data_IF_148595017295
#
_entry.id   IF_148595017295
#
_cell.length_a   1.000
_cell.length_b   1.000
_cell.length_c   1.000
_cell.angle_alpha   90.00
_cell.angle_beta   90.00
_cell.angle_gamma   90.00
#
_symmetry.space_group_name_H-M   'P 1'
#
loop_
_entity.id
_entity.type
_entity.pdbx_description
1 polymer ?
#
# COMPACT_ATOMS: atom_id res chain seq x y z
N UNK A 1 14.83 -56.32 22.73
CA UNK A 1 16.24 -55.84 22.11
C UNK A 1 15.73 -54.66 21.55
N UNK A 2 15.95 -53.80 22.08
CA UNK A 2 16.93 -52.93 22.93
C UNK A 2 16.72 -51.20 22.71
N UNK A 3 15.34 -50.73 23.53
CA UNK A 3 15.44 -49.55 24.57
C UNK A 3 16.77 -48.26 23.60
N UNK A 4 16.39 -47.47 23.24
CA UNK A 4 16.53 -45.89 24.17
C UNK A 4 15.56 -45.40 24.35
N UNK A 5 15.39 -44.97 25.84
CA UNK A 5 14.18 -44.18 26.21
C UNK A 5 15.06 -42.79 27.17
N UNK A 6 14.40 -41.47 27.55
CA UNK A 6 14.64 -40.94 28.31
C UNK A 6 15.68 -39.61 28.47
N UNK A 7 15.17 -38.36 28.26
CA UNK A 7 15.48 -37.40 29.37
C UNK A 7 14.31 -36.13 29.36
N UNK A 8 13.83 -36.26 30.14
CA UNK A 8 13.02 -35.23 31.06
C UNK A 8 14.26 -34.15 31.21
N UNK A 9 14.22 -32.59 31.56
CA UNK A 9 13.56 -32.09 32.02
C UNK A 9 13.07 -30.29 31.92
N UNK A 10 12.47 -29.53 32.27
CA UNK A 10 12.37 -27.82 32.25
C UNK A 10 12.69 -27.58 32.98
N UNK A 11 12.91 -25.87 32.63
CA UNK A 11 13.32 -24.69 34.30
C UNK A 11 12.69 -23.00 33.35
N UNK A 12 11.47 -22.95 33.70
CA UNK A 12 11.53 -21.65 34.56
C UNK A 12 12.05 -20.23 34.01
N UNK A 13 11.29 -19.35 34.16
CA UNK A 13 11.50 -17.57 34.71
C UNK A 13 11.90 -16.26 33.14
N UNK A 14 10.96 -15.09 33.23
CA UNK A 14 10.10 -14.24 34.05
C UNK A 14 9.09 -13.84 33.21
N UNK A 15 8.31 -13.41 34.28
CA UNK A 15 6.99 -12.50 34.08
C UNK A 15 7.49 -10.66 33.99
N UNK A 16 7.33 -10.25 33.15
CA UNK A 16 7.62 -8.23 33.29
C UNK A 16 6.41 -8.00 33.01
N UNK A 17 5.29 -7.54 34.27
CA UNK A 17 4.46 -6.91 34.11
C UNK A 17 4.89 -5.32 35.01
N UNK A 18 4.24 -4.06 33.72
CA UNK A 18 4.21 -2.90 33.96
C UNK A 18 2.83 -2.38 33.96
N UNK A 19 2.40 -2.47 34.85
CA UNK A 19 1.39 -1.29 35.22
C UNK A 19 2.09 0.02 35.54
N UNK A 20 0.98 1.26 35.04
CA UNK A 20 0.30 2.49 35.46
C UNK A 20 2.02 3.74 35.86
N UNK A 21 1.70 4.88 35.58
CA UNK A 21 1.30 5.71 36.25
C UNK A 21 1.10 7.39 35.72
N UNK A 22 0.14 7.86 36.10
CA UNK A 22 -0.64 9.31 36.41
C UNK A 22 -0.62 10.45 35.43
N UNK A 23 -2.06 10.74 35.05
CA UNK A 23 -2.32 11.63 34.79
C UNK A 23 -1.97 12.97 36.07
N UNK A 24 -2.35 14.59 35.62
CA UNK A 24 -3.49 14.87 36.50
C UNK A 24 -3.91 16.64 35.52
N UNK A 25 -5.24 16.96 35.30
CA UNK A 25 -5.98 17.47 35.54
C UNK A 25 -5.37 19.07 35.96
N UNK A 26 -5.47 20.02 35.81
CA UNK A 26 -6.31 21.48 36.54
C UNK A 26 -6.46 22.20 35.56
N UNK A 27 -7.83 22.85 36.05
CA UNK A 27 -9.16 24.02 35.19
C UNK A 27 -8.44 25.31 35.29
N UNK A 28 -9.18 26.67 34.79
CA UNK A 28 -9.35 27.79 35.65
C UNK A 28 -8.88 28.71 36.26
N UNK A 29 -9.07 30.21 36.20
CA UNK A 29 -10.26 30.81 35.77
C UNK A 29 -9.75 32.74 35.43
N UNK A 30 -10.05 33.28 34.50
CA UNK A 30 -10.16 34.40 34.41
C UNK A 30 -10.52 35.28 35.89
N UNK A 31 -9.87 36.42 35.80
CA UNK A 31 -10.44 37.50 36.10
C UNK A 31 -10.31 39.14 35.58
N UNK A 32 -11.01 39.72 34.74
CA UNK A 32 -11.43 41.21 34.65
C UNK A 32 -10.61 42.39 35.18
N UNK A 33 -10.69 43.17 34.80
CA UNK A 33 -10.62 45.20 34.24
C UNK A 33 -10.16 45.48 35.55
N UNK A 34 -10.02 47.23 35.57
CA UNK A 34 -9.95 48.26 34.59
C UNK A 34 -9.40 49.03 33.93
N UNK A 35 -9.32 49.63 32.93
CA UNK A 35 -8.51 50.40 32.56
C UNK A 35 -9.35 52.51 33.79
N UNK A 36 -8.20 53.29 33.81
CA UNK A 36 -9.00 54.31 32.93
C UNK A 36 -8.27 55.54 32.24
N UNK A 37 -8.64 56.10 31.11
CA UNK A 37 -8.68 57.83 30.78
C UNK A 37 -7.45 58.54 30.35
N UNK A 38 -7.65 59.11 29.12
CA UNK A 38 -7.05 60.04 28.57
C UNK A 38 -6.52 61.30 28.58
N UNK A 39 -6.00 62.16 29.00
CA UNK A 39 -5.39 63.42 28.64
C UNK A 39 -4.83 64.30 27.94
N UNK A 40 -5.36 64.99 26.61
CA UNK A 40 -4.63 65.52 25.90
C UNK A 40 -3.70 67.28 26.43
N UNK A 41 -2.73 67.18 24.94
CA UNK A 41 -2.28 68.58 25.07
C UNK A 41 -0.62 68.69 25.75
N UNK A 42 -0.15 69.30 25.62
CA UNK A 42 0.02 69.87 23.86
C UNK A 42 1.98 70.34 23.67
N UNK A 43 2.71 70.59 22.83
CA UNK A 43 3.53 71.39 21.90
C UNK A 43 5.14 71.28 22.42
N UNK A 44 5.43 70.67 21.99
CA UNK A 44 6.97 70.99 21.37
C UNK A 44 8.20 71.27 22.26
N UNK A 45 9.27 70.39 22.34
CA UNK A 45 10.75 70.72 22.24
C UNK A 45 11.69 69.84 21.96
N UNK A 46 12.16 69.65 20.80
CA UNK A 46 13.31 68.80 19.80
C UNK A 46 14.15 68.80 21.35
N UNK A 47 14.89 67.80 21.96
CA UNK A 47 16.07 67.87 22.77
C UNK A 47 16.66 66.11 22.56
N UNK A 48 17.58 66.28 21.98
CA UNK A 48 18.18 64.64 21.27
C UNK A 48 18.79 64.13 22.64
N UNK A 49 18.11 62.83 23.34
CA UNK A 49 18.53 61.61 24.30
C UNK A 49 19.20 60.64 23.64
N UNK A 50 20.51 60.17 23.82
CA UNK A 50 21.38 59.70 23.55
C UNK A 50 20.67 58.36 23.95
N UNK A 51 20.29 57.27 22.72
CA UNK A 51 19.81 56.09 23.46
C UNK A 51 21.14 55.29 23.50
N UNK A 52 21.64 55.08 24.72
CA UNK A 52 21.94 53.94 25.39
C UNK A 52 21.21 52.84 25.51
N UNK A 53 20.97 51.81 24.53
CA UNK A 53 20.82 50.24 24.51
C UNK A 53 21.19 49.60 23.35
N UNK A 54 21.95 49.06 24.04
CA UNK A 54 22.40 47.74 23.52
C UNK A 54 21.23 46.91 23.56
N UNK A 55 20.12 46.79 22.67
CA UNK A 55 19.55 45.48 21.94
C UNK A 55 20.41 44.58 20.66
N UNK A 56 21.46 44.58 20.74
CA UNK A 56 21.23 43.31 19.60
C UNK A 56 20.41 42.54 19.96
N UNK A 57 19.16 42.58 18.75
CA UNK A 57 18.52 41.71 18.04
C UNK A 57 18.66 40.87 17.36
N UNK A 58 19.87 40.14 17.76
CA UNK A 58 20.13 38.99 17.38
C UNK A 58 18.79 38.23 17.48
N UNK A 59 18.61 38.25 15.69
CA UNK A 59 17.86 37.01 15.29
C UNK A 59 17.98 35.64 15.57
N UNK A 60 17.29 35.29 16.80
CA UNK A 60 17.79 33.76 16.74
C UNK A 60 17.16 33.12 15.80
N UNK A 61 17.65 32.95 14.43
CA UNK A 61 17.04 32.01 13.36
C UNK A 61 17.42 30.98 14.24
N UNK A 62 16.68 29.74 14.99
CA UNK A 62 16.76 28.52 15.26
C UNK A 62 16.56 27.59 14.11
N UNK A 63 17.88 27.89 13.88
CA UNK A 63 19.09 26.98 12.83
C UNK A 63 18.36 25.72 13.83
N UNK A 64 17.00 25.11 13.02
CA UNK A 64 16.56 23.67 13.73
C UNK A 64 17.71 22.68 13.31
N UNK A 65 18.40 22.12 14.55
CA UNK A 65 19.23 20.84 13.72
C UNK A 65 18.80 20.30 12.77
N UNK A 66 19.45 19.12 12.07
CA UNK A 66 19.14 18.40 10.79
C UNK A 66 18.44 17.22 11.45
N UNK A 67 18.69 16.64 13.02
CA UNK A 67 17.93 15.77 13.88
C UNK A 67 16.96 16.71 14.48
N UNK A 68 16.68 17.89 15.19
CA UNK A 68 15.44 18.00 15.02
C UNK A 68 14.27 17.79 14.40
N UNK A 69 14.92 18.25 13.28
CA UNK A 69 13.85 18.85 11.91
C UNK A 69 13.07 17.09 11.80
N UNK A 70 14.26 15.97 11.81
CA UNK A 70 14.01 14.49 11.57
C UNK A 70 12.82 14.34 12.47
N UNK A 71 13.34 14.52 13.39
CA UNK A 71 11.99 14.14 14.99
C UNK A 71 10.83 14.85 14.94
N UNK A 72 10.69 16.16 14.12
CA UNK A 72 9.46 16.64 13.86
C UNK A 72 8.37 16.52 12.72
N UNK A 73 9.09 15.94 11.84
CA UNK A 73 8.33 15.65 10.71
C UNK A 73 7.76 14.10 10.92
N UNK A 74 8.75 13.38 12.02
CA UNK A 74 8.43 12.06 12.48
C UNK A 74 7.18 12.25 12.95
N UNK A 75 7.17 13.12 14.36
CA UNK A 75 5.94 13.13 15.11
C UNK A 75 4.71 13.93 14.41
N UNK A 76 5.17 14.82 13.20
CA UNK A 76 3.57 15.45 12.43
C UNK A 76 3.09 13.72 11.49
N UNK A 77 4.30 12.47 11.55
CA UNK A 77 3.22 11.42 10.98
C UNK A 77 2.35 10.81 12.25
N UNK A 78 2.02 11.29 13.40
CA UNK A 78 1.95 10.24 13.96
C UNK A 78 0.33 10.03 13.84
N UNK A 79 -0.66 10.91 13.69
CA UNK A 79 -1.97 11.54 13.19
C UNK A 79 -2.47 10.65 11.77
N UNK A 80 -1.78 10.36 10.38
CA UNK A 80 -1.85 9.29 9.88
C UNK A 80 -1.43 7.58 10.25
N UNK A 81 -0.27 7.76 11.04
CA UNK A 81 -0.07 6.03 11.95
C UNK A 81 -1.17 5.95 12.62
N UNK A 82 -2.01 6.52 13.32
CA UNK A 82 -3.61 6.51 14.18
C UNK A 82 -4.40 5.99 13.55
N UNK A 83 -4.80 6.69 12.74
CA UNK A 83 -6.01 6.67 11.55
C UNK A 83 -6.14 5.11 11.26
N UNK A 84 -4.83 4.66 10.43
CA UNK A 84 -4.40 3.37 10.19
C UNK A 84 -3.70 2.15 10.72
N UNK A 85 -3.74 2.25 12.38
CA UNK A 85 -3.22 1.47 12.80
C UNK A 85 -4.48 -0.19 12.72
N UNK A 86 -3.71 -0.82 12.54
CA UNK A 86 -4.27 -2.16 12.83
C UNK A 86 -5.42 -2.38 11.46
N UNK A 87 -5.01 -1.55 10.37
CA UNK A 87 -6.18 -1.63 9.26
C UNK A 87 -5.07 -2.69 8.32
N UNK A 88 -5.98 -3.14 7.91
CA UNK A 88 -5.60 -4.44 6.40
C UNK A 88 -5.62 -3.28 4.90
N UNK A 89 -4.71 -3.65 4.59
CA UNK A 89 -4.20 -2.80 3.41
C UNK A 89 -3.72 -3.74 2.13
N UNK A 90 -4.47 -3.75 0.93
CA UNK A 90 -3.50 -4.60 0.01
C UNK A 90 -3.23 -3.85 -0.97
N UNK A 91 -1.86 -3.71 -1.32
CA UNK A 91 -0.92 -3.54 -2.42
C UNK A 91 -0.80 -4.32 -3.83
N UNK A 92 -1.69 -4.02 -4.96
CA UNK A 92 -0.84 -4.65 -5.85
C UNK A 92 0.18 -4.06 -6.70
N UNK A 93 1.11 -4.68 -6.35
CA UNK A 93 2.68 -4.72 -7.32
C UNK A 93 2.76 -4.83 -8.20
N UNK A 94 2.95 -3.60 -9.07
CA UNK A 94 3.05 -4.19 -10.43
C UNK A 94 3.65 -3.23 -11.60
N UNK A 95 4.29 -3.69 -12.41
CA UNK A 95 4.28 -2.39 -13.60
C UNK A 95 6.27 -2.20 -14.49
N UNK A 96 6.17 -0.94 -13.84
CA UNK A 96 7.38 0.00 -14.00
C UNK A 96 8.68 0.03 -12.87
N UNK A 97 7.34 -0.32 -11.54
CA UNK A 97 8.22 -1.07 -10.03
C UNK A 97 8.39 -1.60 -10.09
N UNK A 98 8.45 -2.90 -10.73
CA UNK A 98 9.33 -4.20 -10.71
C UNK A 98 10.39 -4.64 -11.87
N UNK A 99 11.02 -3.33 -12.61
CA UNK A 99 11.67 -3.50 -13.45
C UNK A 99 12.99 -2.53 -12.66
N UNK A 100 12.99 -1.61 -12.02
CA UNK A 100 13.85 -1.22 -11.15
C UNK A 100 14.39 -1.45 -10.09
N UNK A 101 15.31 -1.99 -9.55
CA UNK A 101 15.94 -2.44 -8.35
C UNK A 101 15.43 -1.33 -7.48
N UNK A 102 15.80 -0.16 -7.38
CA UNK A 102 15.66 1.40 -6.74
C UNK A 102 14.24 1.60 -6.21
N UNK A 103 13.39 1.18 -6.94
CA UNK A 103 11.46 1.10 -6.93
C UNK A 103 11.40 -0.03 -6.26
N UNK A 104 11.96 -0.86 -6.50
CA UNK A 104 11.45 -2.83 -6.11
C UNK A 104 11.97 -2.30 -4.21
N UNK A 105 12.88 -2.08 -4.15
CA UNK A 105 13.83 -1.79 -2.59
C UNK A 105 12.86 -0.31 -1.64
N UNK A 106 12.59 0.77 -2.37
CA UNK A 106 11.64 1.72 -1.94
C UNK A 106 9.76 1.00 -1.56
N UNK A 107 9.34 0.38 -2.47
CA UNK A 107 8.05 -0.36 -2.10
C UNK A 107 8.46 -1.54 -1.54
N UNK A 108 9.56 -1.99 -1.22
CA UNK A 108 9.77 -3.05 0.21
C UNK A 108 10.02 -2.34 0.96
N UNK A 109 10.73 -1.37 1.76
CA UNK A 109 11.03 -0.38 2.97
C UNK A 109 9.64 0.16 3.35
N UNK A 110 8.79 0.12 2.62
CA UNK A 110 7.52 1.15 2.62
C UNK A 110 6.58 0.10 2.96
N UNK A 111 6.77 -1.10 2.66
CA UNK A 111 5.36 -1.97 3.23
C UNK A 111 6.34 -2.36 4.91
N UNK A 112 7.85 -2.90 4.54
CA UNK A 112 7.97 -3.15 6.33
C UNK A 112 7.84 -1.90 6.84
N UNK A 113 7.94 -0.58 6.85
CA UNK A 113 7.65 0.55 7.69
C UNK A 113 6.00 0.74 8.33
N UNK A 114 4.83 0.68 6.83
CA UNK A 114 3.69 -0.12 7.22
C UNK A 114 3.51 -0.94 8.15
N UNK A 115 4.34 -2.22 8.13
CA UNK A 115 4.22 -3.10 9.24
C UNK A 115 4.15 -2.83 10.39
N UNK A 116 5.91 -2.31 10.29
CA UNK A 116 6.22 -1.77 11.50
C UNK A 116 5.46 -0.60 12.62
N UNK A 117 4.94 0.37 11.89
CA UNK A 117 4.01 1.03 12.45
C UNK A 117 2.51 0.54 12.66
N UNK A 118 2.37 -0.74 12.58
CA UNK A 118 1.25 -1.78 12.90
C UNK A 118 0.23 -1.51 11.97
N UNK A 119 -0.09 -1.24 10.53
CA UNK A 119 -0.59 -1.51 9.95
C UNK A 119 -0.45 -2.95 9.11
N UNK A 120 -1.83 -3.51 8.46
CA UNK A 120 -1.57 -5.14 8.02
C UNK A 120 -1.74 -5.12 6.83
N UNK A 121 -0.05 -4.47 6.47
CA UNK A 121 0.11 -5.02 4.40
C UNK A 121 -0.47 -6.03 4.07
N UNK A 122 -0.87 -6.41 2.70
CA UNK A 122 -0.61 -7.31 2.04
C UNK A 122 -0.37 -7.19 0.49
N UNK A 123 1.00 -8.02 0.03
CA UNK A 123 1.26 -7.72 -1.39
C UNK A 123 0.79 -8.72 -1.94
N UNK A 124 0.11 -8.26 -3.52
CA UNK A 124 -0.22 -8.91 -4.45
C UNK A 124 0.41 -8.56 -5.83
N UNK A 125 0.90 -9.66 -6.29
CA UNK A 125 1.99 -9.04 -7.62
C UNK A 125 1.44 -10.53 -9.10
N UNK A 126 1.99 -9.39 -9.88
CA UNK A 126 1.84 -10.43 -10.85
C UNK A 126 3.43 -10.58 -11.89
N UNK A 127 4.04 -10.03 -12.94
CA UNK A 127 5.05 -10.10 -13.66
C UNK A 127 4.99 -10.53 -15.14
N UNK A 128 4.28 -9.61 -15.45
CA UNK A 128 4.30 -10.32 -17.07
C UNK A 128 5.61 -9.63 -17.69
N UNK A 129 6.76 -8.80 -17.63
CA UNK A 129 7.93 -8.24 -18.56
C UNK A 129 8.43 -10.25 -17.89
N UNK A 130 8.75 -10.80 -16.77
CA UNK A 130 9.24 -12.22 -16.36
C UNK A 130 8.95 -12.76 -16.83
N UNK A 131 7.85 -13.01 -17.08
CA UNK A 131 6.92 -14.18 -17.54
C UNK A 131 7.70 -14.09 -19.17
N UNK A 132 7.26 -12.83 -20.12
CA UNK A 132 8.00 -12.81 -21.36
C UNK A 132 9.19 -12.95 -21.28
N UNK A 133 10.31 -12.81 -20.91
CA UNK A 133 11.80 -13.49 -20.66
C UNK A 133 11.88 -14.69 -20.77
N UNK A 134 11.12 -15.22 -20.00
CA UNK A 134 10.78 -16.88 -19.93
C UNK A 134 10.55 -17.22 -21.01
N UNK A 135 9.62 -17.22 -21.32
CA UNK A 135 8.75 -17.61 -22.65
C UNK A 135 9.37 -17.47 -24.03
N UNK A 136 10.57 -16.07 -24.17
CA UNK A 136 11.46 -15.94 -24.94
C UNK A 136 12.54 -16.86 -25.17
N UNK A 137 13.28 -17.32 -23.95
CA UNK A 137 14.30 -17.91 -23.53
C UNK A 137 13.90 -19.59 -24.36
N UNK A 138 12.72 -19.93 -23.89
CA UNK A 138 11.91 -21.03 -24.31
C UNK A 138 11.60 -21.13 -25.82
N UNK A 139 11.83 -20.33 -26.73
CA UNK A 139 11.20 -19.48 -28.18
C UNK A 139 9.51 -19.88 -28.18
N UNK A 140 8.88 -19.85 -26.95
CA UNK A 140 7.67 -19.77 -27.36
C UNK A 140 7.08 -18.16 -27.50
N UNK A 141 5.71 -18.26 -28.15
CA UNK A 141 5.80 -17.12 -28.88
C UNK A 141 4.57 -16.05 -27.64
N UNK A 142 4.70 -15.08 -27.03
CA UNK A 142 4.02 -14.20 -26.47
C UNK A 142 2.76 -13.45 -27.11
N UNK A 143 1.74 -13.99 -26.62
CA UNK A 143 0.60 -13.48 -27.80
C UNK A 143 -0.30 -13.34 -26.32
N UNK A 144 -0.81 -11.73 -26.70
CA UNK A 144 -1.80 -11.16 -25.75
C UNK A 144 -3.57 -10.89 -26.22
N UNK A 145 -4.58 -10.64 -25.88
CA UNK A 145 -6.18 -10.10 -26.25
C UNK A 145 -6.63 -9.76 -25.09
N UNK A 146 -7.23 -8.16 -25.37
CA UNK A 146 -7.75 -7.33 -24.37
C UNK A 146 -7.02 -7.42 -23.69
N UNK A 147 -5.93 -7.19 -23.45
CA UNK A 147 -4.57 -7.41 -21.84
C UNK A 147 -4.36 -8.40 -21.25
N UNK A 148 -5.08 -9.67 -21.82
CA UNK A 148 -4.89 -10.68 -21.12
C UNK A 148 -4.22 -12.04 -22.16
N UNK A 149 -3.06 -12.62 -21.09
CA UNK A 149 -2.26 -13.03 -21.83
C UNK A 149 -2.96 -14.81 -22.24
N UNK A 150 -3.03 -15.02 -23.84
CA UNK A 150 -3.23 -16.13 -23.92
C UNK A 150 -2.07 -17.20 -23.40
N UNK A 151 -2.85 -17.83 -22.71
CA UNK A 151 -2.29 -18.90 -21.62
C UNK A 151 -2.80 -20.33 -21.99
N UNK A 152 -1.97 -21.22 -23.04
CA UNK A 152 -2.44 -22.52 -23.18
C UNK A 152 -1.45 -23.50 -21.98
N UNK A 153 -1.80 -25.01 -22.09
CA UNK A 153 -1.14 -25.30 -21.08
C UNK A 153 0.29 -25.69 -20.97
N UNK A 154 1.26 -25.48 -21.78
CA UNK A 154 2.72 -24.90 -21.45
C UNK A 154 3.32 -23.91 -20.91
N UNK A 155 2.35 -22.68 -21.69
CA UNK A 155 2.34 -21.26 -21.05
C UNK A 155 2.13 -21.30 -19.77
N UNK A 156 0.92 -22.09 -18.92
CA UNK A 156 0.48 -22.02 -17.39
C UNK A 156 1.31 -22.68 -16.88
N UNK A 157 2.17 -23.89 -17.12
CA UNK A 157 3.34 -23.91 -16.12
C UNK A 157 4.45 -23.19 -16.31
N UNK A 158 4.98 -22.51 -17.25
CA UNK A 158 5.69 -21.64 -17.67
C UNK A 158 5.18 -20.43 -16.30
N UNK A 159 3.83 -19.70 -16.53
CA UNK A 159 3.53 -19.03 -15.66
C UNK A 159 3.88 -19.15 -14.42
N UNK A 160 3.41 -20.18 -13.86
CA UNK A 160 3.17 -21.05 -12.73
C UNK A 160 5.03 -21.07 -11.84
N UNK A 161 5.67 -21.12 -12.94
CA UNK A 161 7.41 -21.13 -12.50
C UNK A 161 7.86 -20.04 -12.31
N UNK A 162 7.44 -19.26 -13.07
CA UNK A 162 7.80 -17.68 -12.71
C UNK A 162 7.31 -17.10 -11.97
N UNK A 163 5.95 -17.01 -11.46
CA UNK A 163 4.93 -16.14 -10.79
C UNK A 163 5.29 -16.80 -9.19
N UNK A 164 5.32 -17.91 -9.12
CA UNK A 164 5.27 -18.67 -7.83
C UNK A 164 7.13 -18.71 -7.02
N UNK A 165 7.41 -19.31 -8.03
CA UNK A 165 9.42 -19.90 -7.67
C UNK A 165 10.09 -18.49 -7.99
N UNK A 166 9.88 -17.60 -9.24
CA UNK A 166 10.79 -16.60 -8.81
C UNK A 166 10.49 -15.35 -8.28
N UNK A 167 9.67 -14.81 -8.80
CA UNK A 167 9.39 -13.48 -8.46
C UNK A 167 8.60 -13.52 -7.05
N UNK A 168 7.60 -14.36 -6.87
CA UNK A 168 7.36 -14.11 -5.50
C UNK A 168 8.21 -14.55 -4.51
N UNK A 169 9.29 -14.98 -4.12
CA UNK A 169 10.31 -15.99 -3.44
C UNK A 169 10.97 -14.55 -3.56
N UNK A 170 11.69 -13.96 -4.79
CA UNK A 170 12.44 -12.65 -5.06
C UNK A 170 12.14 -11.80 -3.77
N UNK A 171 10.28 -11.60 -3.44
CA UNK A 171 10.27 -10.38 -2.87
C UNK A 171 9.88 -10.64 -1.61
N UNK A 172 9.65 -11.77 -1.37
CA UNK A 172 9.73 -12.58 -0.06
C UNK A 172 11.28 -12.32 0.55
N UNK A 173 11.88 -12.81 0.04
CA UNK A 173 13.57 -12.14 0.31
C UNK A 173 13.94 -11.01 0.53
N UNK A 174 13.22 -10.12 -0.12
CA UNK A 174 14.26 -9.11 0.00
C UNK A 174 13.48 -7.87 1.15
N UNK A 175 11.97 -8.70 1.41
CA UNK A 175 11.27 -8.45 2.75
C UNK A 175 11.76 -8.86 3.62
N UNK A 176 12.10 -10.17 3.99
CA UNK A 176 12.90 -10.78 4.70
C UNK A 176 14.37 -9.92 5.05
N UNK A 177 15.40 -10.09 4.13
CA UNK A 177 16.60 -8.81 4.27
C UNK A 177 15.95 -7.27 4.65
N UNK A 178 15.34 -7.18 4.82
CA UNK A 178 14.64 -5.52 4.93
C UNK A 178 14.30 -5.51 6.79
N UNK A 179 14.08 -6.81 7.07
CA UNK A 179 13.79 -6.76 8.83
C UNK A 179 12.71 -6.99 9.20
N UNK A 180 11.79 -7.81 8.03
CA UNK A 180 10.36 -8.30 8.19
C UNK A 180 10.05 -9.36 8.40
N UNK A 181 9.47 -9.93 8.46
CA UNK A 181 9.11 -11.58 7.69
C UNK A 181 7.92 -11.94 6.76
N UNK A 182 8.34 -12.08 5.91
CA UNK A 182 7.49 -12.38 4.84
C UNK A 182 6.87 -13.63 4.78
N UNK A 183 5.74 -14.14 4.24
CA UNK A 183 5.00 -15.63 3.80
C UNK A 183 4.27 -15.60 2.19
N UNK A 184 5.18 -16.07 1.52
CA UNK A 184 4.90 -16.52 0.17
C UNK A 184 3.88 -17.22 -0.13
N UNK A 185 2.73 -16.60 -1.23
CA UNK A 185 1.87 -17.95 -1.03
C UNK A 185 1.19 -17.90 -2.52
N UNK A 186 0.37 -18.43 -3.06
CA UNK A 186 -0.27 -18.57 -4.43
C UNK A 186 -2.10 -19.06 -4.19
N UNK A 187 -3.08 -18.85 -5.19
CA UNK A 187 -4.04 -19.44 -4.78
C UNK A 187 -4.65 -20.57 -4.22
N UNK A 188 -3.33 -21.23 -4.89
CA UNK A 188 -3.48 -22.88 -4.12
C UNK A 188 -3.39 -23.44 -3.02
N UNK A 189 -1.97 -22.14 -2.35
CA UNK A 189 -1.94 -22.58 -0.77
C UNK A 189 -3.05 -22.20 0.30
N UNK A 190 -3.55 -23.06 1.21
CA UNK A 190 -4.61 -23.37 1.79
C UNK A 190 -6.12 -22.79 0.86
N UNK A 191 -6.27 -23.39 -0.27
CA UNK A 191 -7.23 -22.85 -0.82
C UNK A 191 -7.54 -21.35 -0.64
N UNK A 192 -6.45 -20.67 -0.74
CA UNK A 192 -6.97 -19.08 -0.48
C UNK A 192 -7.95 -18.22 -1.99
N UNK A 193 -7.20 -19.23 -2.94
CA UNK A 193 -8.25 -18.45 -4.00
C UNK A 193 -8.45 -20.12 -4.86
N UNK A 194 -9.72 -20.17 -4.90
CA UNK A 194 -10.40 -21.26 -6.18
C UNK A 194 -10.51 -20.01 -7.42
N UNK A 195 -9.83 -20.76 -8.64
CA UNK A 195 -10.52 -20.07 -10.20
C UNK A 195 -11.41 -21.03 -10.76
N UNK A 196 -12.11 -20.24 -11.68
CA UNK A 196 -12.50 -20.55 -12.87
C UNK A 196 -12.53 -20.42 -14.05
N UNK A 197 -12.76 -21.14 -15.34
CA UNK A 197 -12.72 -20.51 -16.54
C UNK A 197 -12.92 -19.20 -16.89
N UNK A 198 -12.29 -18.09 -17.29
CA UNK A 198 -13.01 -17.09 -17.85
C UNK A 198 -13.95 -17.06 -18.75
N UNK A 199 -14.78 -15.80 -19.07
CA UNK A 199 -15.94 -16.29 -19.80
C UNK A 199 -15.76 -16.34 -21.57
N UNK A 200 -13.78 -16.18 -22.07
CA UNK A 200 -13.49 -16.00 -22.86
C UNK A 200 -11.98 -16.93 -22.97
N UNK A 201 -12.40 -18.02 -22.00
CA UNK A 201 -11.38 -19.14 -21.74
C UNK A 201 -11.04 -20.17 -23.09
N UNK A 202 -12.59 -20.02 -23.86
CA UNK A 202 -12.09 -20.20 -25.62
C UNK A 202 -11.27 -20.04 -26.35
N UNK A 203 -10.72 -18.81 -26.18
CA UNK A 203 -9.79 -17.73 -26.80
C UNK A 203 -8.84 -17.68 -26.09
N UNK A 204 -8.51 -17.82 -24.85
CA UNK A 204 -7.38 -17.49 -24.03
C UNK A 204 -6.81 -18.83 -23.39
N UNK A 205 -7.07 -19.74 -23.21
CA UNK A 205 -6.59 -21.11 -22.73
C UNK A 205 -7.20 -21.07 -21.43
N UNK A 206 -6.07 -20.91 -20.61
CA UNK A 206 -6.23 -21.23 -18.95
C UNK A 206 -5.88 -19.95 -18.39
N UNK A 207 -6.88 -19.22 -18.61
CA UNK A 207 -6.90 -18.14 -18.01
C UNK A 207 -8.24 -18.03 -17.08
N UNK A 208 -7.99 -17.39 -16.07
CA UNK A 208 -9.19 -17.48 -14.71
C UNK A 208 -10.10 -16.27 -14.10
N UNK A 209 -10.75 -16.53 -13.59
CA UNK A 209 -11.50 -15.23 -12.66
C UNK A 209 -11.34 -16.21 -11.09
N UNK A 210 -11.50 -15.62 -10.58
CA UNK A 210 -11.47 -15.52 -9.03
C UNK A 210 -13.10 -16.11 -8.48
N UNK A 211 -13.36 -17.30 -8.34
CA UNK A 211 -14.78 -18.06 -8.48
C UNK A 211 -15.02 -18.08 -6.80
N UNK A 212 -13.73 -18.32 -5.64
CA UNK A 212 -13.86 -17.93 -4.30
C UNK A 212 -12.51 -17.58 -3.65
N UNK A 213 -12.70 -16.83 -2.47
CA UNK A 213 -11.63 -16.47 -2.08
C UNK A 213 -11.87 -16.78 -0.43
N UNK A 214 -11.06 -17.77 -0.10
CA UNK A 214 -10.90 -18.34 1.50
C UNK A 214 -10.05 -17.17 2.25
N UNK A 215 -9.95 -16.28 3.06
CA UNK A 215 -8.94 -15.89 3.66
C UNK A 215 -8.33 -16.42 4.98
N UNK A 216 -8.64 -17.57 5.45
CA UNK A 216 -7.90 -18.25 6.50
C UNK A 216 -6.41 -18.51 6.66
N UNK A 217 -6.30 -18.27 5.90
CA UNK A 217 -4.88 -19.27 5.84
C UNK A 217 -4.01 -17.26 5.83
N UNK A 218 -4.26 -16.31 5.24
CA UNK A 218 -4.09 -15.21 5.60
C UNK A 218 -3.97 -14.71 7.04
N UNK A 219 -5.17 -14.48 7.09
CA UNK A 219 -5.57 -13.68 8.77
C UNK A 219 -4.98 -14.32 9.78
N UNK A 220 -4.10 -16.29 9.69
CA UNK A 220 -3.76 -16.23 10.65
C UNK A 220 -1.77 -15.70 10.47
N UNK A 221 -1.79 -15.92 9.10
CA UNK A 221 -0.22 -14.89 9.32
C UNK A 221 -0.17 -13.49 9.83
N UNK A 222 -1.26 -12.38 9.30
CA UNK A 222 -1.45 -11.19 9.50
C UNK A 222 -1.63 -11.07 11.29
N UNK A 223 -2.13 -11.82 11.85
CA UNK A 223 -2.16 -11.77 12.74
C UNK A 223 -0.70 -12.19 13.63
N UNK A 224 0.09 -13.16 13.12
CA UNK A 224 1.26 -13.00 13.37
C UNK A 224 1.84 -11.77 12.95
N UNK A 225 1.96 -10.89 12.69
CA UNK A 225 2.29 -10.27 12.17
C UNK A 225 3.52 -10.27 10.90
N UNK A 226 3.06 -11.45 10.04
CA UNK A 226 3.91 -11.81 8.97
C UNK A 226 3.33 -10.61 7.81
N UNK A 227 3.91 -10.37 6.77
CA UNK A 227 3.53 -9.64 5.37
C UNK A 227 2.93 -10.27 4.28
N UNK A 228 1.89 -11.14 4.50
CA UNK A 228 1.56 -11.80 2.67
C UNK A 228 2.41 -11.23 1.58
N UNK A 229 2.72 -12.27 0.72
CA UNK A 229 3.36 -11.83 -0.27
C UNK A 229 2.52 -12.89 -1.75
N UNK A 230 1.33 -12.91 -2.14
CA UNK A 230 0.01 -13.22 -3.25
C UNK A 230 0.53 -14.08 -4.65
N UNK A 231 0.62 -14.48 -4.72
CA UNK A 231 1.03 -14.37 -6.44
C UNK A 231 -0.43 -14.77 -7.30
N UNK A 232 -0.33 -14.14 -8.41
CA UNK A 232 -1.61 -14.38 -9.34
C UNK A 232 -2.08 -15.67 -9.87
N UNK A 233 -1.79 -16.73 -9.04
CA UNK A 233 -1.84 -18.22 -10.11
C UNK A 233 -2.80 -19.00 -8.68
N UNK A 234 -3.94 -19.90 -9.29
CA UNK A 234 -4.83 -20.32 -8.60
C UNK A 234 -4.70 -21.96 -9.14
N UNK A 235 -5.83 -22.56 -8.73
CA UNK A 235 -6.69 -23.95 -9.13
C UNK A 235 -7.91 -23.94 -8.90
N UNK A 236 -8.80 -24.09 -9.98
CA UNK A 236 -10.14 -24.59 -9.60
C UNK A 236 -10.11 -26.02 -8.90
N UNK A 237 -11.52 -26.69 -8.67
CA UNK A 237 -11.81 -27.56 -7.63
C UNK A 237 -11.55 -28.74 -8.59
N UNK A 238 -11.02 -28.77 -9.70
CA UNK A 238 -10.28 -30.44 -10.28
C UNK A 238 -8.90 -30.04 -10.03
N UNK A 239 -8.28 -29.19 -9.72
CA UNK A 239 -6.84 -29.03 -9.40
C UNK A 239 -6.11 -28.36 -10.88
N UNK A 240 -6.70 -28.06 -11.73
CA UNK A 240 -6.60 -27.35 -13.21
C UNK A 240 -6.07 -25.55 -12.47
N UNK A 241 -5.00 -25.49 -13.11
CA UNK A 241 -3.90 -24.15 -12.52
C UNK A 241 -4.89 -23.25 -13.64
N UNK A 242 -4.89 -22.04 -13.52
CA UNK A 242 -5.03 -21.11 -13.86
C UNK A 242 -4.47 -19.80 -13.88
N UNK A 243 -3.99 -19.02 -14.91
CA UNK A 243 -3.21 -17.45 -14.69
C UNK A 243 -4.26 -16.19 -14.27
N UNK A 244 -4.47 -16.14 -13.27
CA UNK A 244 -5.28 -15.21 -13.02
C UNK A 244 -4.92 -13.37 -13.01
N UNK A 245 -5.54 -12.62 -13.58
CA UNK A 245 -4.99 -11.00 -13.76
C UNK A 245 -4.53 -10.60 -11.96
N UNK A 246 -3.61 -10.19 -12.20
CA UNK A 246 -3.09 -9.52 -10.60
C UNK A 246 -3.98 -8.62 -9.89
N UNK A 247 -4.40 -7.89 -10.52
CA UNK A 247 -5.33 -6.47 -10.43
C UNK A 247 -6.46 -6.68 -9.77
N UNK A 248 -7.18 -8.11 -10.63
CA UNK A 248 -8.53 -9.10 -10.24
C UNK A 248 -8.52 -9.24 -8.73
N UNK A 249 -7.18 -10.11 -8.49
CA UNK A 249 -6.69 -10.91 -7.10
C UNK A 249 -6.58 -9.98 -6.28
N UNK A 250 -6.14 -8.37 -6.71
CA UNK A 250 -6.12 -7.86 -5.74
C UNK A 250 -7.29 -7.39 -4.82
N UNK A 251 -8.10 -6.78 -5.68
CA UNK A 251 -9.48 -6.52 -5.45
C UNK A 251 -10.15 -7.32 -4.71
N UNK A 252 -10.44 -8.79 -5.09
CA UNK A 252 -11.91 -10.10 -4.64
C UNK A 252 -10.55 -10.29 -3.08
N UNK A 253 -9.21 -10.46 -2.89
CA UNK A 253 -8.73 -10.32 -1.40
C UNK A 253 -8.84 -9.54 -1.05
N UNK A 254 -9.11 -7.81 -1.55
CA UNK A 254 -9.25 -6.99 -0.68
C UNK A 254 -10.78 -6.60 -0.04
N UNK A 255 -11.73 -7.55 -0.55
CA UNK A 255 -12.71 -7.79 -0.60
C UNK A 255 -13.22 -8.91 0.48
N UNK A 256 -12.54 -9.61 0.30
CA UNK A 256 -13.00 -10.79 1.15
C UNK A 256 -12.34 -10.39 3.19
N UNK A 257 -11.13 -9.42 2.98
CA UNK A 257 -10.64 -9.14 4.10
C UNK A 257 -11.27 -8.00 4.80
N UNK A 258 -12.22 -7.36 3.83
CA UNK A 258 -12.99 -6.01 4.56
C UNK A 258 -11.82 -5.21 4.64
N UNK A 259 -10.67 -5.05 3.75
CA UNK A 259 -9.61 -3.94 3.74
C UNK A 259 -10.34 -2.70 3.78
N UNK A 260 -8.94 -1.82 4.30
CA UNK A 260 -9.34 -0.25 4.20
C UNK A 260 -9.19 0.19 3.35
N UNK A 261 -7.71 -0.10 2.60
CA UNK A 261 -7.46 0.41 1.34
C UNK A 261 -7.21 -0.83 0.10
N UNK A 262 -7.66 -0.44 -0.91
CA UNK A 262 -6.84 -1.27 -2.38
C UNK A 262 -6.53 -0.58 -2.76
N UNK A 263 -4.60 -0.91 -3.20
CA UNK A 263 -4.06 -0.07 -3.81
C UNK A 263 -3.20 -0.44 -4.87
N UNK A 264 -3.49 0.14 -5.82
CA UNK A 264 -3.07 -0.29 -7.22
C UNK A 264 -2.20 0.61 -8.15
N UNK A 265 -0.68 -0.34 -7.96
CA UNK A 265 0.98 0.48 -8.23
C UNK A 265 0.65 0.46 -9.86
N UNK A 266 0.92 1.53 -10.59
CA UNK A 266 0.73 1.16 -11.90
C UNK A 266 1.97 2.36 -12.82
N UNK A 267 1.96 2.50 -14.09
CA UNK A 267 3.15 3.23 -14.86
C UNK A 267 2.83 4.84 -15.42
N UNK A 268 1.63 4.96 -14.31
CA UNK A 268 0.85 6.71 -14.94
C UNK A 268 0.71 7.10 -13.48
N UNK A 269 0.38 8.70 -13.61
CA UNK A 269 0.61 9.09 -12.66
C UNK A 269 -1.34 8.80 -11.50
N UNK A 270 -2.03 8.22 -12.31
CA UNK A 270 -3.31 7.67 -12.18
C UNK A 270 -4.80 8.00 -13.09
N UNK A 271 -5.84 8.20 -12.61
CA UNK A 271 -6.86 8.94 -13.84
C UNK A 271 -6.31 10.60 -14.43
N UNK A 272 -6.45 10.77 -15.26
CA UNK A 272 -6.18 11.80 -15.91
C UNK A 272 -7.44 12.54 -16.67
N UNK A 273 -8.44 13.21 -16.18
CA UNK A 273 -9.47 13.87 -16.85
C UNK A 273 -9.39 14.52 -18.43
N UNK A 274 -8.01 14.81 -18.85
CA UNK A 274 -7.87 14.43 -19.92
C UNK A 274 -6.44 13.90 -20.50
N UNK A 275 -6.51 12.76 -21.07
CA UNK A 275 -5.24 11.88 -21.44
C UNK A 275 -4.02 13.09 -22.03
N UNK A 276 -4.25 13.68 -22.52
CA UNK A 276 -3.15 14.15 -23.20
C UNK A 276 -2.69 15.61 -22.70
N UNK A 277 -3.00 15.61 -21.18
CA UNK A 277 -2.59 16.55 -20.46
C UNK A 277 -1.99 16.08 -18.86
N UNK A 278 -1.01 15.87 -18.66
CA UNK A 278 -0.72 15.35 -17.58
C UNK A 278 -0.52 15.65 -16.07
N UNK A 279 -1.22 17.35 -16.25
CA UNK A 279 -1.32 18.20 -15.26
C UNK A 279 -2.95 17.73 -14.63
N UNK A 280 -3.39 16.80 -15.10
CA UNK A 280 -5.12 16.72 -15.49
C UNK A 280 -5.55 15.64 -14.33
N UNK A 281 -4.69 15.16 -13.69
CA UNK A 281 -4.61 14.70 -12.47
C UNK A 281 -5.99 14.22 -11.49
N UNK A 282 -7.02 13.52 -11.76
CA UNK A 282 -7.66 13.30 -11.29
C UNK A 282 -7.56 12.82 -9.72
N UNK A 283 -7.40 13.93 -8.50
CA UNK A 283 -6.72 13.33 -7.14
C UNK A 283 -8.22 12.40 -6.50
N UNK A 284 -9.55 12.76 -6.61
CA UNK A 284 -10.27 11.79 -5.57
C UNK A 284 -11.33 12.02 -6.69
N UNK A 285 -12.28 10.60 -7.31
CA UNK A 285 -13.51 10.21 -7.41
C UNK A 285 -14.26 9.42 -6.96
N UNK A 286 -15.78 9.69 -7.21
CA UNK A 286 -16.62 8.39 -6.69
C UNK A 286 -17.07 7.10 -7.95
N UNK A 287 -17.38 6.18 -7.41
CA UNK A 287 -18.08 5.26 -8.73
C UNK A 287 -18.94 5.71 -9.48
N UNK A 288 -19.64 7.08 -9.26
CA UNK A 288 -20.14 7.29 -10.14
C UNK A 288 -19.90 7.99 -11.50
N UNK A 289 -18.56 8.81 -10.66
CA UNK A 289 -17.76 9.92 -11.46
C UNK A 289 -17.14 9.25 -12.59
N UNK A 290 -16.34 7.95 -12.08
CA UNK A 290 -15.24 7.00 -12.66
C UNK A 290 -16.15 6.25 -14.10
N UNK A 291 -17.72 5.56 -13.46
CA UNK A 291 -18.40 5.28 -14.25
C UNK A 291 -18.64 6.07 -15.68
N UNK A 292 -18.59 7.52 -15.40
CA UNK A 292 -19.14 8.26 -16.16
C UNK A 292 -18.10 8.18 -17.29
N UNK A 293 -17.07 8.42 -16.85
CA UNK A 293 -16.00 8.79 -17.73
C UNK A 293 -15.32 7.54 -18.35
N UNK A 294 -15.60 6.25 -17.92
CA UNK A 294 -15.66 4.82 -18.58
C UNK A 294 -16.51 5.42 -19.88
N UNK A 295 -17.63 5.49 -19.84
CA UNK A 295 -19.00 5.73 -20.83
C UNK A 295 -18.69 6.63 -21.66
N UNK A 296 -18.33 8.08 -20.98
CA UNK A 296 -17.48 9.17 -21.97
C UNK A 296 -16.07 8.58 -22.50
N UNK A 297 -15.54 7.78 -22.88
CA UNK A 297 -14.68 6.93 -23.38
C UNK A 297 -13.12 7.86 -22.58
N UNK A 298 -13.44 8.69 -21.09
CA UNK A 298 -12.23 9.12 -21.09
C UNK A 298 -10.94 8.03 -20.41
N UNK A 299 -11.62 7.35 -20.11
CA UNK A 299 -10.95 6.41 -19.46
C UNK A 299 -10.82 4.96 -20.48
N UNK A 300 -9.38 4.15 -20.79
CA UNK A 300 -9.68 3.19 -21.86
C UNK A 300 -7.98 2.71 -21.65
N UNK A 301 -7.79 1.70 -22.58
CA UNK A 301 -7.16 0.75 -22.45
C UNK A 301 -6.54 -0.35 -21.10
N UNK A 302 -5.41 -0.09 -21.30
CA UNK A 302 -5.46 -1.09 -19.67
C UNK A 302 -5.64 -0.12 -18.36
N UNK A 303 -6.34 1.07 -18.33
CA UNK A 303 -6.99 1.85 -17.30
C UNK A 303 -8.20 0.84 -16.92
N UNK A 304 -9.13 0.60 -17.91
CA UNK A 304 -10.40 -0.40 -18.02
C UNK A 304 -10.61 -1.59 -16.82
N UNK A 305 -9.85 -2.12 -16.82
CA UNK A 305 -9.77 -3.21 -15.93
C UNK A 305 -9.49 -2.98 -14.74
N UNK A 306 -8.36 -1.73 -14.73
CA UNK A 306 -8.04 -1.28 -12.95
C UNK A 306 -8.63 -0.48 -12.10
N UNK A 307 -9.71 -0.08 -13.26
CA UNK A 307 -11.00 0.84 -12.74
C UNK A 307 -12.35 -0.16 -12.13
N UNK A 308 -11.61 -0.96 -13.48
CA UNK A 308 -13.33 -2.12 -12.85
C UNK A 308 -12.96 -2.82 -11.85
N UNK A 309 -11.58 -3.37 -11.76
CA UNK A 309 -11.43 -3.94 -10.01
C UNK A 309 -11.76 -2.72 -9.18
N UNK A 310 -11.37 -1.49 -9.13
CA UNK A 310 -11.58 -0.64 -7.86
C UNK A 310 -12.44 -1.04 -7.45
N UNK A 311 -13.43 -0.56 -8.89
CA UNK A 311 -15.77 -0.44 -8.82
C UNK A 311 -15.71 -1.53 -7.75
N UNK A 312 -15.57 -2.90 -8.36
CA UNK A 312 -15.93 -3.84 -7.84
C UNK A 312 -15.39 -4.33 -6.53
N UNK A 313 -14.22 -3.78 -6.27
CA UNK A 313 -14.09 -4.12 -4.75
C UNK A 313 -14.61 -3.24 -3.38
N UNK A 314 -14.83 -1.89 -4.56
CA UNK A 314 -15.59 -0.72 -3.51
C UNK A 314 -16.82 -1.41 -3.36
N UNK A 315 -17.72 -2.12 -3.97
CA UNK A 315 -18.97 -2.17 -3.75
C UNK A 315 -18.94 -3.58 -2.99
N UNK A 316 -18.19 -4.49 -3.07
CA UNK A 316 -17.80 -5.35 -1.54
C UNK A 316 -17.21 -5.02 -0.44
N UNK A 317 -17.85 -3.51 -0.23
CA UNK A 317 -16.80 -3.35 1.32
C UNK A 317 -16.08 -2.65 1.40
N UNK A 318 -14.77 -2.51 0.74
CA UNK A 318 -13.67 -1.83 0.60
C UNK A 318 -13.74 -0.98 0.57
N UNK A 319 -12.86 0.10 1.86
CA UNK A 319 -13.21 1.56 2.27
C UNK A 319 -12.96 2.12 0.98
N UNK A 320 -11.54 2.43 0.65
CA UNK A 320 -11.02 3.55 -0.67
C UNK A 320 -10.27 2.74 -1.34
N UNK A 321 -10.25 2.81 -2.83
CA UNK A 321 -9.36 2.20 -3.32
C UNK A 321 -8.17 3.12 -4.18
N UNK A 322 -7.15 3.02 -4.11
CA UNK A 322 -6.18 4.35 -5.40
C UNK A 322 -5.52 3.33 -6.38
N UNK A 323 -5.15 4.12 -7.36
CA UNK A 323 -4.23 3.65 -8.36
C UNK A 323 -3.60 5.13 -8.37
N UNK A 324 -2.06 4.60 -8.05
CA UNK A 324 -1.08 5.76 -8.44
C UNK A 324 0.37 4.84 -8.86
N UNK A 325 0.80 6.11 -9.34
CA UNK A 325 2.04 5.88 -9.70
C UNK A 325 3.46 5.63 -9.12
N UNK A 326 3.51 4.19 -9.90
CA UNK A 326 4.94 3.35 -8.63
C UNK A 326 6.31 3.45 -9.55
N UNK A 327 6.30 4.30 -10.33
CA UNK A 327 7.73 5.16 -10.58
C UNK A 327 8.07 5.77 -9.68
N UNK A 328 7.42 6.44 -8.66
CA UNK A 328 7.66 7.42 -7.69
C UNK A 328 8.13 6.72 -6.24
N UNK A 329 9.52 6.96 -5.72
CA UNK A 329 10.08 6.62 -5.03
C UNK A 329 8.88 7.08 -3.53
N UNK A 330 9.23 6.15 -2.82
CA UNK A 330 7.90 5.80 -1.85
C UNK A 330 6.93 6.31 -2.28
N UNK A 331 5.93 5.84 -3.05
CA UNK A 331 4.76 6.18 -3.64
C UNK A 331 3.47 5.78 -2.53
N UNK A 332 4.02 4.32 -1.77
CA UNK A 332 2.86 4.02 -0.93
C UNK A 332 2.68 4.92 0.30
N UNK A 333 3.64 5.03 0.76
CA UNK A 333 4.07 5.79 1.91
C UNK A 333 3.35 7.55 1.61
N UNK A 334 3.67 8.07 0.16
CA UNK A 334 3.26 9.17 -0.19
C UNK A 334 1.50 9.30 0.04
N UNK A 335 1.07 7.87 -0.62
CA UNK A 335 -0.23 7.79 -0.65
C UNK A 335 -0.98 7.57 0.81
N UNK A 336 -0.59 6.97 2.05
CA UNK A 336 -0.95 6.72 3.29
C UNK A 336 -0.79 7.66 4.09
N UNK A 337 0.63 8.20 3.58
CA UNK A 337 0.80 8.68 5.25
C UNK A 337 1.24 10.65 4.89
N UNK A 338 0.32 11.49 3.38
CA UNK A 338 0.47 12.30 2.79
C UNK A 338 -1.18 12.63 2.70
N UNK A 339 -1.62 13.93 2.89
CA UNK A 339 -3.02 14.84 2.27
C UNK A 339 -3.31 14.23 0.72
N UNK A 340 -2.21 14.95 0.03
CA UNK A 340 -1.89 15.05 -1.63
C UNK A 340 -2.26 13.58 -2.49
N UNK A 341 -1.81 12.47 -1.44
CA UNK A 341 -1.76 11.30 -1.45
C UNK A 341 -0.76 11.30 -2.97
N UNK A 342 -0.54 9.77 -3.94
CA UNK A 342 0.38 9.34 -5.02
C UNK A 342 -0.53 9.35 -6.27
N UNK A 343 -1.46 9.24 -6.65
CA UNK A 343 -2.92 9.36 -7.44
C UNK A 343 -3.62 9.67 -7.53
N UNK A 344 -4.90 8.92 -7.79
CA UNK A 344 -5.99 8.84 -8.13
C UNK A 344 -6.77 8.40 -6.84
N UNK A 345 -7.37 8.63 -5.62
CA UNK A 345 -8.32 7.69 -5.22
C UNK A 345 -9.86 7.61 -5.71
N UNK A 346 -10.41 6.08 -5.54
CA UNK A 346 -11.40 6.18 -5.79
C UNK A 346 -12.66 5.97 -4.41
N UNK A 347 -13.23 6.05 -4.55
CA UNK A 347 -14.15 6.26 -3.33
C UNK A 347 -15.72 5.56 -3.45
N UNK A 348 -16.22 4.73 -2.68
CA UNK A 348 -17.66 3.97 -2.75
C UNK A 348 -18.98 4.80 -2.23
#
# INVERSE_FOLDING_TARGET
MSTVESLLNPSASKLFSFKSLFNPSISSSSIFSPAPRLRRLSSSSSLSIRCSATQQMEAVVDSVSPGQFRVDVLSESLPFIQKFRGKTIVVKYGGAAMKSRSLQASVVNDLVLLSCVGLRPILVHGGGPEINNWLKRLNIEVVFRDGLRVTDAETMKIVSMVLVGDVNKNLVSLINKAGASAAGLCGVDGRLLTARPAPNAAQLGFVGEVARVDPTVLQALLDKGHIPVVSSVAADESGQMYNINADTVAGELAAALGAEKLILLTDVAGILEDRDDPKSLVKQIDIKGVKKMMDEGRIGGGMIPKVSCCVRSLAQGVRTASIIDGRLEHSLLLEIMTDNGAGTMIIG
#
